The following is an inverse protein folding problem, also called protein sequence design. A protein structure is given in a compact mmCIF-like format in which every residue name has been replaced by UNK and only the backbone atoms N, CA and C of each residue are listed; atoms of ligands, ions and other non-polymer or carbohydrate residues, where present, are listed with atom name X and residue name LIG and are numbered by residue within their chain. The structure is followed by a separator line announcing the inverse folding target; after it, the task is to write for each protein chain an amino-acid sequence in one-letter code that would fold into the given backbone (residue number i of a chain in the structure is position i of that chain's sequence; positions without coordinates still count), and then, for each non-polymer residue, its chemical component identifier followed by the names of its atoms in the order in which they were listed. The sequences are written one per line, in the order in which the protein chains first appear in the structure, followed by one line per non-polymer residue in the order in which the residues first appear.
data_IF_405661781093
#
_entry.id   IF_405661781093
#
_cell.length_a   1.000
_cell.length_b   1.000
_cell.length_c   1.000
_cell.angle_alpha   90.00
_cell.angle_beta   90.00
_cell.angle_gamma   90.00
#
_symmetry.space_group_name_H-M   'P 1'
#
loop_
_entity.id
_entity.type
_entity.pdbx_description
1 polymer ?
#
# COMPACT_ATOMS: atom_id res chain seq x y z
N UNK A 1 12.21 51.33 26.47
CA UNK A 1 11.72 50.11 25.55
C UNK A 1 12.14 49.02 25.46
N UNK A 2 12.04 48.04 24.75
CA UNK A 2 12.53 46.20 24.26
C UNK A 2 11.89 45.79 25.92
N UNK A 3 11.27 45.03 25.68
CA UNK A 3 10.25 43.83 26.02
C UNK A 3 9.65 43.59 24.90
N UNK A 4 9.67 41.83 24.45
CA UNK A 4 10.45 40.38 25.13
C UNK A 4 9.68 39.24 25.03
N UNK A 5 9.14 39.15 24.23
CA UNK A 5 8.70 37.89 23.80
C UNK A 5 8.41 36.61 24.83
N UNK A 6 7.35 35.74 25.00
CA UNK A 6 6.70 34.62 25.16
C UNK A 6 5.22 34.11 24.47
N UNK A 7 5.08 32.73 24.48
CA UNK A 7 4.37 31.90 24.36
C UNK A 7 3.00 32.10 23.06
N UNK A 8 3.23 30.79 22.74
CA UNK A 8 2.08 30.42 21.64
C UNK A 8 1.64 28.96 22.06
N UNK A 9 -0.10 29.27 21.77
CA UNK A 9 -0.56 28.19 21.26
C UNK A 9 -2.44 28.67 22.47
N UNK A 10 -3.13 28.64 21.68
CA UNK A 10 -4.57 27.96 22.13
C UNK A 10 -5.09 27.30 20.80
N UNK A 11 -6.33 26.62 21.35
CA UNK A 11 -7.03 26.14 20.39
C UNK A 11 -7.90 26.97 19.39
N UNK A 12 -8.42 26.45 17.51
CA UNK A 12 -10.09 25.86 17.92
C UNK A 12 -10.80 25.98 16.22
N UNK A 13 -9.94 25.10 15.26
CA UNK A 13 -10.84 25.08 13.95
C UNK A 13 -11.98 23.77 14.23
N UNK A 14 -12.90 24.03 13.72
CA UNK A 14 -14.19 23.20 13.52
C UNK A 14 -14.68 22.92 12.17
N UNK A 15 -15.65 22.25 11.77
CA UNK A 15 -15.71 21.55 10.39
C UNK A 15 -16.79 22.51 10.22
N UNK A 16 -16.90 22.99 8.49
CA UNK A 16 -17.90 23.40 8.26
C UNK A 16 -18.73 22.13 7.27
N UNK A 17 -19.97 22.16 7.49
CA UNK A 17 -20.80 20.99 6.42
C UNK A 17 -21.89 22.24 5.95
N UNK A 18 -21.74 21.69 4.13
CA UNK A 18 -22.37 22.22 3.11
C UNK A 18 -22.99 21.06 2.77
N UNK A 19 -24.68 21.45 2.89
CA UNK A 19 -25.75 20.62 1.83
C UNK A 19 -26.08 21.13 0.60
N UNK A 20 -26.47 19.81 -0.07
CA UNK A 20 -26.93 20.55 -1.32
C UNK A 20 -28.22 20.61 -1.88
N UNK A 21 -28.10 21.12 -2.95
CA UNK A 21 -29.44 21.85 -3.33
C UNK A 21 -30.38 20.56 -4.30
N UNK A 22 -31.54 21.13 -4.32
CA UNK A 22 -32.68 20.08 -4.80
C UNK A 22 -33.82 20.06 -6.18
N UNK A 23 -34.29 19.46 -6.44
CA UNK A 23 -35.59 19.33 -7.60
C UNK A 23 -35.27 19.90 -9.04
N UNK A 24 -36.19 19.52 -10.35
CA UNK A 24 -36.60 18.23 -10.47
C UNK A 24 -36.89 17.95 -11.88
N UNK A 25 -37.57 16.91 -12.32
CA UNK A 25 -38.66 16.29 -12.28
C UNK A 25 -38.39 15.20 -13.34
N UNK A 26 -39.77 13.97 -14.21
CA UNK A 26 -40.49 13.63 -14.75
C UNK A 26 -39.61 12.40 -15.80
N UNK A 27 -40.37 11.47 -15.09
CA UNK A 27 -41.17 10.39 -15.85
C UNK A 27 -40.71 9.75 -17.67
N UNK A 28 -40.42 8.45 -17.13
CA UNK A 28 -40.13 7.48 -18.75
C UNK A 28 -40.44 6.29 -18.56
N UNK A 29 -40.91 5.61 -19.52
CA UNK A 29 -40.97 4.11 -18.90
C UNK A 29 -40.73 3.40 -20.25
N UNK A 30 -40.09 1.72 -19.75
CA UNK A 30 -39.18 0.99 -20.34
C UNK A 30 -37.29 1.39 -21.26
N UNK A 31 -36.62 0.37 -21.27
CA UNK A 31 -36.96 -0.90 -22.24
C UNK A 31 -35.86 -1.85 -21.46
N UNK A 32 -36.19 -3.02 -21.43
CA UNK A 32 -34.62 -4.34 -21.10
C UNK A 32 -34.14 -4.64 -22.13
N UNK A 33 -32.54 -4.70 -21.96
CA UNK A 33 -31.27 -5.39 -22.54
C UNK A 33 -30.22 -5.32 -21.92
N UNK A 34 -30.07 -6.27 -21.39
CA UNK A 34 -28.42 -7.32 -21.09
C UNK A 34 -27.42 -6.50 -21.53
N UNK A 35 -26.69 -6.19 -20.47
CA UNK A 35 -25.24 -5.11 -20.51
C UNK A 35 -24.35 -6.92 -19.71
N UNK A 36 -23.05 -7.02 -19.95
CA UNK A 36 -22.20 -7.41 -19.73
C UNK A 36 -21.25 -6.75 -18.29
N UNK A 37 -20.84 -7.86 -17.49
CA UNK A 37 -20.41 -7.56 -16.06
C UNK A 37 -19.03 -7.10 -17.10
N UNK A 38 -19.02 -5.82 -17.40
CA UNK A 38 -17.42 -5.17 -17.40
C UNK A 38 -16.28 -5.36 -16.62
N UNK A 39 -15.33 -6.16 -16.35
CA UNK A 39 -14.63 -6.60 -15.49
C UNK A 39 -13.50 -5.36 -15.76
N UNK A 40 -13.16 -4.67 -15.27
CA UNK A 40 -12.34 -3.02 -15.38
C UNK A 40 -10.95 -3.80 -15.43
N UNK A 41 -10.66 -4.57 -16.61
CA UNK A 41 -9.06 -5.16 -16.72
C UNK A 41 -8.00 -3.57 -16.48
N UNK A 42 -7.73 -3.65 -15.47
CA UNK A 42 -6.51 -2.80 -14.74
C UNK A 42 -5.27 -2.76 -15.35
N UNK A 43 -4.68 -1.56 -15.96
CA UNK A 43 -3.65 -1.55 -16.76
C UNK A 43 -1.54 -2.19 -15.95
N UNK A 44 -2.18 -3.46 -16.68
CA UNK A 44 -1.40 -4.59 -16.07
C UNK A 44 0.54 -3.63 -15.91
N UNK A 45 0.83 -3.54 -14.55
CA UNK A 45 2.08 -3.21 -15.22
C UNK A 45 3.70 -4.55 -14.82
N UNK A 46 4.08 -4.88 -15.73
CA UNK A 46 5.26 -5.45 -15.71
C UNK A 46 6.51 -4.78 -14.77
N UNK A 47 7.13 -5.37 -13.66
CA UNK A 47 7.27 -4.99 -12.99
C UNK A 47 8.95 -4.50 -13.51
N UNK A 48 9.34 -3.24 -13.29
CA UNK A 48 11.02 -2.93 -13.65
C UNK A 48 12.03 -3.53 -12.40
N UNK A 49 13.09 -3.60 -12.42
CA UNK A 49 14.09 -4.08 -10.99
C UNK A 49 14.31 -3.59 -9.75
N UNK A 50 13.58 -2.41 -10.18
CA UNK A 50 13.73 -1.19 -8.99
C UNK A 50 12.81 -1.00 -8.31
N UNK A 51 11.01 -1.63 -8.36
CA UNK A 51 10.16 -1.79 -7.86
C UNK A 51 10.11 -3.22 -6.96
N UNK A 52 11.07 -4.36 -7.92
CA UNK A 52 11.24 -5.16 -7.12
C UNK A 52 12.21 -5.27 -5.98
N UNK A 53 12.69 -4.17 -5.86
CA UNK A 53 14.12 -3.88 -5.24
C UNK A 53 13.41 -3.33 -3.70
N UNK A 54 12.57 -2.11 -3.66
CA UNK A 54 11.51 -1.39 -2.73
C UNK A 54 10.87 -2.54 -1.57
N UNK A 55 10.72 -3.95 -2.65
CA UNK A 55 10.31 -4.87 -1.88
C UNK A 55 11.31 -6.26 -1.26
N UNK A 56 12.31 -5.73 -1.56
CA UNK A 56 13.50 -6.61 -0.73
C UNK A 56 13.44 -6.32 0.62
N UNK A 57 13.41 -7.71 1.55
CA UNK A 57 13.99 -7.71 3.25
C UNK A 57 14.80 -7.40 3.02
N UNK A 58 15.63 -6.32 4.02
CA UNK A 58 17.22 -6.13 4.35
C UNK A 58 18.19 -7.02 4.90
N UNK A 59 17.24 -8.37 5.43
CA UNK A 59 17.56 -8.90 6.68
C UNK A 59 17.72 -10.57 5.93
N UNK A 60 17.15 -10.83 4.61
CA UNK A 60 16.65 -11.93 4.09
C UNK A 60 16.67 -12.01 2.70
N UNK A 61 17.12 -10.71 2.21
CA UNK A 61 17.27 -10.56 0.36
C UNK A 61 16.02 -11.41 -0.01
N UNK A 62 14.74 -11.36 0.20
CA UNK A 62 13.66 -12.15 0.01
C UNK A 62 12.39 -11.12 -0.07
N UNK A 63 11.66 -11.32 -1.09
CA UNK A 63 10.05 -10.19 -1.13
C UNK A 63 9.13 -10.37 0.25
N UNK A 64 9.51 -9.02 0.50
CA UNK A 64 8.03 -8.73 1.55
C UNK A 64 6.78 -8.81 1.28
N UNK A 65 6.16 -10.03 1.71
CA UNK A 65 4.48 -9.73 1.86
C UNK A 65 3.95 -9.57 2.89
N UNK A 66 2.84 -8.57 2.69
CA UNK A 66 1.63 -8.33 3.71
C UNK A 66 1.67 -9.43 4.76
N UNK A 67 1.92 -8.91 6.55
CA UNK A 67 2.28 -7.62 6.59
C UNK A 67 3.45 -7.12 6.80
N UNK A 68 3.63 -6.20 6.29
CA UNK A 68 5.16 -5.60 5.81
C UNK A 68 5.47 -4.62 6.96
N UNK A 69 6.40 -4.73 7.50
CA UNK A 69 6.44 -3.57 9.10
C UNK A 69 7.75 -2.55 8.69
N UNK A 70 7.10 -1.64 9.45
CA UNK A 70 7.68 0.16 9.20
C UNK A 70 8.35 0.53 10.87
N UNK A 71 9.21 0.84 10.94
CA UNK A 71 9.77 1.87 11.62
C UNK A 71 9.02 3.22 11.42
N UNK A 72 9.25 3.97 12.77
CA UNK A 72 9.05 5.69 12.95
C UNK A 72 9.75 5.96 11.90
N UNK A 73 11.06 5.54 11.24
CA UNK A 73 11.92 6.91 10.33
C UNK A 73 11.97 5.86 9.14
N UNK A 74 10.46 5.33 8.86
CA UNK A 74 10.50 4.73 7.08
C UNK A 74 11.01 3.30 6.48
N UNK A 75 12.02 2.86 7.20
CA UNK A 75 12.46 2.00 7.25
C UNK A 75 11.80 0.50 7.52
N UNK A 76 11.57 -0.42 6.08
CA UNK A 76 10.65 -1.45 5.96
C UNK A 76 11.46 -2.57 6.72
N UNK A 77 10.16 -3.47 7.07
CA UNK A 77 10.64 -4.93 6.83
C UNK A 77 9.82 -6.54 6.99
N UNK A 78 9.81 -7.61 6.43
CA UNK A 78 9.02 -8.72 6.66
C UNK A 78 8.55 -9.11 7.59
N UNK A 79 7.61 -9.39 7.97
CA UNK A 79 6.67 -9.80 9.27
C UNK A 79 8.08 -11.63 9.89
N UNK A 80 8.20 -12.05 8.92
CA UNK A 80 9.41 -12.92 9.19
C UNK A 80 10.89 -12.77 10.18
N UNK A 81 11.30 -11.33 9.81
CA UNK A 81 12.47 -11.09 9.96
C UNK A 81 12.47 -10.39 11.14
N UNK A 82 11.17 -9.12 11.82
CA UNK A 82 10.87 -8.44 12.79
C UNK A 82 11.36 -9.11 14.08
N UNK A 83 11.00 -10.78 14.66
CA UNK A 83 11.78 -10.93 15.58
C UNK A 83 13.21 -11.63 15.73
N UNK A 84 13.20 -11.58 14.54
CA UNK A 84 14.80 -12.23 14.33
C UNK A 84 15.59 -10.99 14.40
N UNK A 85 15.29 -9.64 14.49
CA UNK A 85 16.10 -8.77 14.92
C UNK A 85 15.66 -8.12 16.34
N UNK A 86 14.89 -8.85 17.03
CA UNK A 86 14.41 -8.30 18.41
C UNK A 86 13.69 -6.66 18.66
N UNK A 87 12.84 -7.04 17.31
CA UNK A 87 11.38 -5.74 16.96
C UNK A 87 12.65 -4.44 16.94
N UNK A 88 13.57 -4.08 16.92
CA UNK A 88 15.09 -3.12 16.30
C UNK A 88 15.01 -2.93 14.89
N UNK A 89 15.01 -1.82 14.08
CA UNK A 89 15.31 -2.22 12.68
C UNK A 89 16.67 -1.81 12.92
N UNK A 90 17.02 -2.78 11.36
CA UNK A 90 18.44 -3.12 11.72
C UNK A 90 19.27 -1.65 10.90
N UNK A 91 18.48 -0.74 10.10
CA UNK A 91 19.37 0.49 9.72
C UNK A 91 18.96 2.06 10.49
N UNK A 92 18.29 2.14 11.51
CA UNK A 92 18.34 2.99 11.92
C UNK A 92 18.18 2.57 13.21
N UNK A 93 18.18 1.72 14.10
CA UNK A 93 17.96 1.34 15.14
C UNK A 93 16.88 1.45 16.20
N UNK A 94 15.99 2.25 15.65
CA UNK A 94 14.53 2.66 16.12
C UNK A 94 13.87 1.60 16.51
N UNK A 95 13.05 1.48 17.00
CA UNK A 95 11.65 0.47 17.70
C UNK A 95 11.46 -0.26 16.00
N UNK A 96 11.35 -1.38 16.13
CA UNK A 96 10.18 -1.49 15.28
C UNK A 96 8.50 -2.02 15.94
N UNK A 97 7.99 -0.86 16.18
CA UNK A 97 6.09 -1.10 16.96
C UNK A 97 5.49 -1.91 15.77
N UNK A 98 4.47 -1.95 16.20
CA UNK A 98 2.86 -2.56 15.27
C UNK A 98 2.62 -1.76 14.07
N UNK A 99 4.02 -0.99 13.93
CA UNK A 99 3.61 -0.02 12.14
C UNK A 99 3.34 -1.07 10.89
N UNK A 100 2.65 -0.84 9.58
CA UNK A 100 2.81 -1.65 8.79
C UNK A 100 2.93 -0.15 7.63
N UNK A 101 3.22 -0.27 6.80
CA UNK A 101 3.61 -0.15 5.49
C UNK A 101 2.49 0.20 4.19
N UNK A 102 1.51 0.25 4.55
CA UNK A 102 -0.04 -0.11 3.89
C UNK A 102 0.56 0.64 2.92
N UNK A 103 1.33 1.86 2.33
CA UNK A 103 1.72 1.95 1.04
C UNK A 103 2.19 1.35 0.59
N UNK A 104 3.41 0.76 0.86
CA UNK A 104 4.16 -0.61 0.05
C UNK A 104 3.46 -1.57 0.12
N UNK A 105 2.58 -1.93 0.70
CA UNK A 105 1.32 -3.40 0.99
C UNK A 105 0.54 -2.98 -0.38
N UNK A 106 0.05 -1.32 -0.58
CA UNK A 106 -0.94 -1.73 -2.27
C UNK A 106 -0.29 -1.53 -3.04
N UNK A 107 1.07 -0.86 -3.50
CA UNK A 107 2.04 -1.30 -4.20
C UNK A 107 2.17 -2.91 -4.79
N UNK A 108 2.54 -3.21 -3.71
CA UNK A 108 2.93 -4.92 -4.17
C UNK A 108 1.79 -5.41 -4.37
N UNK A 109 0.05 -4.87 -4.05
CA UNK A 109 -1.12 -5.39 -4.44
C UNK A 109 -1.08 -5.66 -6.01
N UNK A 110 -0.83 -4.29 -6.56
CA UNK A 110 -0.82 -3.93 -7.96
C UNK A 110 0.21 -4.81 -8.79
N UNK A 111 1.21 -5.26 -8.60
CA UNK A 111 2.41 -5.93 -9.34
C UNK A 111 1.77 -7.41 -9.81
N UNK A 112 2.64 -7.66 -10.83
CA UNK A 112 2.22 -9.01 -11.00
C UNK A 112 4.06 -9.35 -11.37
N UNK A 113 4.09 -10.96 -11.38
CA UNK A 113 5.87 -10.71 -11.13
C UNK A 113 5.74 -12.55 -12.22
N UNK A 114 6.87 -12.13 -12.80
CA UNK A 114 7.52 -13.81 -13.60
C UNK A 114 7.46 -14.99 -12.24
N UNK A 115 7.01 -16.26 -12.87
CA UNK A 115 6.81 -17.55 -11.62
C UNK A 115 8.55 -17.75 -11.31
N UNK A 116 8.83 -17.65 -10.34
CA UNK A 116 10.53 -17.72 -9.85
C UNK A 116 10.99 -19.51 -10.68
N UNK A 117 10.34 -20.34 -11.41
CA UNK A 117 10.73 -21.46 -12.15
C UNK A 117 10.44 -20.85 -13.76
N UNK A 118 10.46 -19.28 -14.39
CA UNK A 118 10.24 -19.49 -15.70
C UNK A 118 12.16 -20.26 -16.43
N UNK A 119 12.91 -20.20 -15.69
CA UNK A 119 14.25 -20.53 -16.40
C UNK A 119 14.04 -22.34 -16.60
N UNK A 120 12.80 -22.75 -15.90
CA UNK A 120 12.39 -24.23 -15.99
C UNK A 120 11.06 -24.38 -17.01
N UNK A 121 11.08 -23.24 -17.58
CA UNK A 121 10.13 -23.04 -18.77
C UNK A 121 8.53 -22.74 -17.91
N UNK A 122 8.70 -22.77 -16.72
CA UNK A 122 7.08 -21.88 -16.62
C UNK A 122 6.75 -20.51 -16.70
N UNK A 123 6.39 -20.39 -17.37
CA UNK A 123 5.17 -18.93 -18.34
C UNK A 123 4.26 -17.96 -17.47
N UNK A 124 4.64 -18.79 -16.36
CA UNK A 124 3.47 -17.89 -15.29
C UNK A 124 3.55 -16.97 -14.66
N UNK A 125 2.36 -15.93 -15.04
CA UNK A 125 2.98 -14.74 -14.14
C UNK A 125 1.28 -14.44 -13.24
N UNK A 126 2.02 -14.17 -12.19
CA UNK A 126 1.41 -14.27 -10.74
C UNK A 126 1.31 -12.71 -10.14
N UNK A 127 -0.02 -12.83 -9.71
CA UNK A 127 -0.18 -11.47 -8.90
C UNK A 127 0.97 -11.88 -7.35
N UNK A 128 1.62 -10.65 -7.26
CA UNK A 128 2.52 -10.53 -6.11
C UNK A 128 2.23 -11.57 -5.09
N UNK A 129 0.62 -11.21 -4.33
CA UNK A 129 0.54 -12.06 -3.18
C UNK A 129 0.06 -13.60 -3.74
N UNK A 130 0.16 -14.04 -4.76
CA UNK A 130 -0.10 -15.37 -4.75
C UNK A 130 0.32 -16.41 -4.15
N UNK A 131 1.85 -16.20 -4.03
CA UNK A 131 3.26 -17.06 -4.08
C UNK A 131 2.88 -18.29 -3.38
N UNK A 132 1.53 -18.33 -3.01
CA UNK A 132 0.96 -20.03 -1.87
C UNK A 132 0.12 -20.69 -2.04
N UNK A 133 -0.30 -20.15 -3.60
CA UNK A 133 -0.84 -21.20 -4.54
C UNK A 133 -0.70 -21.74 -6.16
N UNK A 134 0.73 -21.33 -6.38
CA UNK A 134 1.50 -21.77 -7.36
C UNK A 134 2.89 -22.05 -7.06
#
# INVERSE_FOLDING_TARGET
MATGSPYFEDLRCQPEVINPPQNEDCTGIGEHMNELPQHTAKPNVTVSSSVRELLECPVCLNAMYPPIHQCSNGHTLCSGCKPRVHNRCPTCRHELGNIRCLALEKVAASLELPCKYQSFGCIGIIPYYSKLKH
#
